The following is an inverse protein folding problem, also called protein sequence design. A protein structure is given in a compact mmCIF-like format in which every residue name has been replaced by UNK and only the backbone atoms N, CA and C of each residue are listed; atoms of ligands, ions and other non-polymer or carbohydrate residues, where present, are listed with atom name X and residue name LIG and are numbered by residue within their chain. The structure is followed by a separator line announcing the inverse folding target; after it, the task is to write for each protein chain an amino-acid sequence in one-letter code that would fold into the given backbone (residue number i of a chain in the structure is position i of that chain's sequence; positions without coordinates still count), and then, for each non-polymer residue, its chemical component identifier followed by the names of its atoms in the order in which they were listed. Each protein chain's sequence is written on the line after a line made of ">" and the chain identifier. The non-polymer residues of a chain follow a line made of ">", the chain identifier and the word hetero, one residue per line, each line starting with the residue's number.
data_IF_418497301230
#
_entry.id   IF_418497301230
#
_cell.length_a   1.000
_cell.length_b   1.000
_cell.length_c   1.000
_cell.angle_alpha   90.00
_cell.angle_beta   90.00
_cell.angle_gamma   90.00
#
_symmetry.space_group_name_H-M   'P 1'
#
loop_
_entity.id
_entity.type
_entity.pdbx_description
1 polymer ?
#
# COMPACT_ATOMS: atom_id res chain seq x y z
N UNK A 1 -8.76 -58.10 18.44
CA UNK A 1 -8.43 -56.89 18.87
C UNK A 1 -6.95 -55.96 18.48
N UNK A 2 -6.98 -54.97 17.72
CA UNK A 2 -5.44 -55.00 17.68
C UNK A 2 -5.09 -53.58 18.55
N UNK A 3 -4.13 -54.06 19.20
CA UNK A 3 -3.63 -53.12 20.30
C UNK A 3 -2.31 -52.90 19.59
N UNK A 4 -1.92 -52.09 18.46
CA UNK A 4 -0.36 -52.44 18.18
C UNK A 4 -0.40 -51.14 16.67
N UNK A 5 -1.41 -50.26 16.91
CA UNK A 5 -1.04 -49.31 15.62
C UNK A 5 -1.51 -47.55 16.35
N UNK A 6 -0.97 -47.54 17.00
CA UNK A 6 -0.84 -46.14 17.67
C UNK A 6 0.57 -45.63 17.83
N UNK A 7 1.92 -45.82 17.03
CA UNK A 7 3.07 -45.19 17.03
C UNK A 7 3.36 -44.92 15.86
N UNK A 8 3.65 -43.96 15.45
CA UNK A 8 4.02 -42.75 14.50
C UNK A 8 3.03 -42.11 13.71
N UNK A 9 2.77 -41.13 14.00
CA UNK A 9 2.21 -39.69 13.57
C UNK A 9 3.29 -38.67 14.56
N UNK A 10 4.73 -38.58 14.91
CA UNK A 10 5.52 -38.28 13.53
C UNK A 10 5.16 -36.91 13.32
N UNK A 11 5.97 -35.79 14.07
CA UNK A 11 5.51 -34.71 13.11
C UNK A 11 5.35 -34.16 11.98
N UNK A 12 4.24 -32.78 11.85
CA UNK A 12 4.63 -32.32 10.58
C UNK A 12 3.98 -31.34 11.01
N UNK A 13 4.44 -30.04 12.16
CA UNK A 13 4.16 -28.94 12.18
C UNK A 13 4.83 -28.33 11.48
N UNK A 14 3.82 -28.04 10.10
CA UNK A 14 4.58 -27.07 9.39
C UNK A 14 4.35 -25.91 9.30
N UNK A 15 6.11 -25.45 9.24
CA UNK A 15 6.47 -24.26 9.44
C UNK A 15 5.66 -24.03 7.57
N UNK A 16 5.10 -23.01 8.24
CA UNK A 16 4.03 -21.82 6.85
C UNK A 16 5.53 -21.07 6.98
N UNK A 17 6.24 -21.06 6.56
CA UNK A 17 7.24 -19.79 6.43
C UNK A 17 6.51 -18.68 5.68
N UNK A 18 6.28 -17.58 6.28
CA UNK A 18 5.53 -16.74 5.47
C UNK A 18 6.60 -16.23 4.50
N UNK A 19 6.08 -16.28 3.47
CA UNK A 19 6.74 -15.62 2.26
C UNK A 19 6.47 -14.27 2.48
N UNK A 20 7.18 -13.62 2.52
CA UNK A 20 7.09 -12.24 2.10
C UNK A 20 7.46 -11.90 1.36
N UNK A 21 6.32 -12.11 -0.10
CA UNK A 21 6.96 -11.80 -1.49
C UNK A 21 6.89 -10.32 -1.67
N UNK A 22 8.29 -9.66 -1.87
CA UNK A 22 8.46 -8.38 -1.94
C UNK A 22 7.40 -7.97 -2.76
N UNK A 23 7.08 -7.13 -3.22
CA UNK A 23 6.24 -6.19 -3.69
C UNK A 23 7.28 -6.00 -5.18
N UNK A 24 6.52 -6.00 -6.40
CA UNK A 24 7.16 -5.82 -7.74
C UNK A 24 7.23 -4.65 -7.16
N UNK A 25 8.73 -4.08 -8.03
CA UNK A 25 8.28 -2.33 -8.13
C UNK A 25 7.52 -1.78 -8.90
N UNK A 26 6.97 -2.37 -9.85
CA UNK A 26 5.11 -1.63 -10.09
C UNK A 26 4.51 -1.76 -8.93
N UNK A 27 4.35 -2.57 -8.40
CA UNK A 27 3.39 -2.74 -7.22
C UNK A 27 3.50 -1.96 -5.97
N UNK A 28 5.38 -1.63 -5.63
CA UNK A 28 5.75 -0.23 -4.60
C UNK A 28 5.20 0.83 -4.93
N UNK A 29 5.37 1.45 -6.67
CA UNK A 29 5.12 2.21 -7.32
C UNK A 29 3.54 3.07 -7.60
N UNK A 30 2.40 1.69 -7.62
CA UNK A 30 0.84 1.86 -7.44
C UNK A 30 0.90 1.79 -6.20
N UNK A 31 1.28 1.63 -5.02
CA UNK A 31 1.39 1.56 -3.94
C UNK A 31 1.62 3.56 -3.26
N UNK A 32 2.79 3.58 -3.84
CA UNK A 32 3.33 4.88 -3.46
C UNK A 32 2.39 6.24 -3.85
N UNK A 33 1.61 6.28 -5.05
CA UNK A 33 1.19 6.91 -5.87
C UNK A 33 -0.35 6.76 -5.00
N UNK A 34 -0.70 6.05 -4.37
CA UNK A 34 -1.86 5.85 -3.46
C UNK A 34 -1.81 6.28 -2.20
N UNK A 35 -0.80 5.75 -1.49
CA UNK A 35 -0.51 6.83 -0.49
C UNK A 35 -0.66 8.43 -0.55
N UNK A 36 0.02 8.70 -1.55
CA UNK A 36 0.31 10.33 -2.17
C UNK A 36 -1.13 10.66 -2.05
N UNK A 37 -2.18 10.11 -3.13
CA UNK A 37 -3.14 10.24 -3.30
C UNK A 37 -4.43 10.75 -2.03
N UNK A 38 -4.01 9.33 -1.30
CA UNK A 38 -5.04 9.57 0.25
C UNK A 38 -4.29 10.70 1.37
N UNK A 39 -3.21 10.95 1.09
CA UNK A 39 -2.73 12.42 2.18
C UNK A 39 -3.61 13.82 1.14
N UNK A 40 -3.25 13.71 -0.61
CA UNK A 40 -3.79 14.94 -0.95
C UNK A 40 -6.18 14.68 -1.27
N UNK A 41 -6.34 13.58 -0.75
CA UNK A 41 -7.55 13.43 -0.78
C UNK A 41 -8.14 13.82 0.50
N UNK A 42 -7.69 13.50 1.71
CA UNK A 42 -7.57 14.26 3.13
C UNK A 42 -7.94 15.41 3.21
N UNK A 43 -7.00 16.35 2.45
CA UNK A 43 -6.74 17.56 2.46
C UNK A 43 -8.06 18.41 1.43
N UNK A 44 -9.18 17.56 0.95
CA UNK A 44 -10.12 18.32 0.11
C UNK A 44 -9.70 18.30 -1.29
N UNK A 45 -8.90 17.71 -1.30
CA UNK A 45 -8.23 18.00 -2.78
C UNK A 45 -9.01 17.28 -4.41
N UNK A 46 -9.15 18.18 -5.26
CA UNK A 46 -10.20 18.11 -6.31
C UNK A 46 -8.91 17.13 -7.46
N UNK A 47 -9.27 15.88 -7.31
CA UNK A 47 -8.52 15.40 -8.50
C UNK A 47 -9.13 15.57 -9.78
N UNK A 48 -7.92 15.46 -10.88
CA UNK A 48 -7.74 15.72 -12.50
C UNK A 48 -8.11 14.67 -12.97
N UNK A 49 -7.03 13.41 -12.03
CA UNK A 49 -6.89 12.02 -13.04
C UNK A 49 -8.17 11.27 -12.97
N UNK A 50 -8.71 10.40 -14.03
CA UNK A 50 -9.57 9.73 -13.62
C UNK A 50 -9.79 8.79 -12.88
N UNK A 51 -8.20 8.12 -12.53
CA UNK A 51 -8.44 7.27 -11.65
C UNK A 51 -8.35 7.62 -10.20
N UNK A 52 -7.99 8.56 -9.94
CA UNK A 52 -7.65 9.41 -8.69
C UNK A 52 -9.03 9.43 -8.39
N UNK A 53 -10.04 10.44 -9.78
CA UNK A 53 -11.15 10.73 -9.45
C UNK A 53 -12.32 9.59 -9.26
N UNK A 54 -12.14 8.28 -9.54
CA UNK A 54 -12.59 7.17 -9.62
C UNK A 54 -13.04 6.57 -8.20
N UNK A 55 -11.75 6.79 -7.69
CA UNK A 55 -11.60 6.44 -6.31
C UNK A 55 -11.66 7.28 -5.01
N UNK A 56 -11.77 8.19 -5.14
CA UNK A 56 -11.59 9.38 -4.19
C UNK A 56 -13.07 10.01 -4.11
N UNK A 57 -13.35 10.08 -5.16
CA UNK A 57 -14.86 11.03 -5.96
C UNK A 57 -14.11 12.70 -5.54
N UNK A 58 -15.00 13.78 -6.67
CA UNK A 58 -14.58 14.94 -6.51
C UNK A 58 -15.72 15.71 -6.03
N UNK A 59 -17.25 14.77 -5.64
CA UNK A 59 -18.08 15.42 -4.99
C UNK A 59 -18.12 16.27 -3.69
N UNK A 60 -17.39 16.09 -2.89
CA UNK A 60 -17.30 17.20 -1.94
C UNK A 60 -15.78 17.65 -1.76
N UNK A 61 -14.40 18.07 -2.96
CA UNK A 61 -14.03 18.46 -3.05
C UNK A 61 -13.82 20.11 -2.84
N UNK A 62 -12.61 20.47 -2.14
CA UNK A 62 -12.59 22.56 -1.93
C UNK A 62 -11.65 22.89 -2.47
N UNK A 63 -10.23 22.36 -2.77
CA UNK A 63 -9.57 23.02 -3.42
C UNK A 63 -8.26 22.39 -4.09
N UNK A 64 -7.94 22.96 -5.21
CA UNK A 64 -6.73 22.77 -5.64
C UNK A 64 -5.38 22.69 -5.22
N UNK A 65 -5.31 23.31 -4.26
CA UNK A 65 -3.99 23.71 -3.88
C UNK A 65 -3.73 23.66 -2.03
N UNK A 66 -3.80 22.16 -1.78
CA UNK A 66 -3.76 22.01 -0.24
C UNK A 66 -2.69 22.39 0.82
N UNK A 67 -3.22 23.03 1.89
CA UNK A 67 -1.84 23.26 2.78
C UNK A 67 -2.12 21.66 3.06
N UNK A 68 -0.75 21.21 3.26
CA UNK A 68 0.10 20.40 4.53
C UNK A 68 0.93 20.89 5.93
N UNK A 69 0.42 20.03 6.89
CA UNK A 69 1.44 19.91 8.50
C UNK A 69 2.62 19.76 7.75
N UNK A 70 3.57 19.93 8.37
CA UNK A 70 5.25 19.68 8.31
C UNK A 70 5.09 17.68 8.04
N UNK A 71 4.64 17.11 8.90
CA UNK A 71 4.34 15.66 9.10
C UNK A 71 3.85 15.46 7.64
N UNK A 72 2.98 15.25 7.09
CA UNK A 72 2.33 15.10 5.92
C UNK A 72 3.25 16.15 4.30
N UNK A 73 3.93 16.97 4.36
CA UNK A 73 4.63 17.35 3.59
C UNK A 73 5.82 16.38 3.63
N UNK A 74 6.26 16.08 4.58
CA UNK A 74 7.64 14.51 5.27
C UNK A 74 7.15 13.67 4.53
N UNK A 75 5.96 13.42 4.85
CA UNK A 75 5.61 12.10 4.19
C UNK A 75 5.40 11.80 2.45
N UNK A 76 4.94 13.61 2.27
CA UNK A 76 5.11 13.25 0.49
C UNK A 76 6.44 13.48 -0.26
N UNK A 77 7.78 13.61 0.41
CA UNK A 77 8.70 13.84 0.29
C UNK A 77 9.41 12.66 0.67
N UNK A 78 9.09 11.62 1.11
CA UNK A 78 9.72 10.55 1.53
C UNK A 78 8.86 9.33 0.21
N UNK A 79 7.14 9.63 -0.33
CA UNK A 79 6.82 8.96 -0.90
C UNK A 79 7.76 9.33 -2.55
N UNK A 80 7.81 10.59 -2.75
CA UNK A 80 8.92 11.28 -3.79
C UNK A 80 10.31 10.47 -3.87
N UNK A 81 10.93 10.62 -3.14
CA UNK A 81 12.36 10.22 -3.01
C UNK A 81 12.09 8.87 -3.50
N UNK A 82 11.02 7.68 -2.81
CA UNK A 82 11.58 6.62 -3.06
C UNK A 82 10.52 6.20 -4.49
N UNK A 83 10.02 7.06 -4.77
CA UNK A 83 9.64 6.83 -6.36
C UNK A 83 10.02 7.27 -7.39
N UNK A 84 11.07 8.04 -7.07
CA UNK A 84 12.07 8.18 -8.05
C UNK A 84 13.44 6.94 -7.97
N UNK A 85 14.18 6.64 -6.27
CA UNK A 85 14.53 5.73 -6.98
C UNK A 85 14.13 4.23 -6.90
N UNK A 86 12.86 3.72 -7.20
CA UNK A 86 12.27 2.87 -8.14
C UNK A 86 12.27 2.87 -9.66
N UNK A 87 12.28 4.51 -10.21
CA UNK A 87 11.90 4.83 -11.36
C UNK A 87 10.59 4.34 -11.88
N UNK A 88 9.45 5.41 -10.53
CA UNK A 88 8.03 4.82 -11.22
C UNK A 88 7.41 6.07 -12.48
N UNK A 89 6.80 5.18 -13.68
CA UNK A 89 6.60 5.74 -14.59
C UNK A 89 5.40 6.73 -14.36
#
# INVERSE_FOLDING_TARGET
>A
MSKLLIACLAGLSTFIGANTMAATPEQECQKLKNDHDVIYASKGFCFKDPEAKAKFGNDNCYTTKPKFSDKEQQRLDEIKARQKELNCK
#
